data_IF_908938792810
#
_entry.id   IF_908938792810
#
_cell.length_a   1.000
_cell.length_b   1.000
_cell.length_c   1.000
_cell.angle_alpha   90.00
_cell.angle_beta   90.00
_cell.angle_gamma   90.00
#
_symmetry.space_group_name_H-M   'P 1'
#
loop_
_entity.id
_entity.type
_entity.pdbx_description
1 polymer ?
#
# COMPACT_ATOMS: atom_id res chain seq x y z
N UNK A 1 12.79 9.56 -11.23
CA UNK A 1 12.19 8.14 -11.27
C UNK A 1 11.57 8.64 -12.91
N UNK A 2 11.18 7.57 -13.41
CA UNK A 2 10.47 7.93 -14.69
C UNK A 2 8.81 8.37 -14.49
N UNK A 3 8.62 9.10 -15.23
CA UNK A 3 7.20 9.43 -15.36
C UNK A 3 6.27 7.95 -14.89
N UNK A 4 6.50 7.05 -15.79
CA UNK A 4 5.14 5.55 -15.04
C UNK A 4 5.57 5.33 -14.11
N UNK A 5 7.04 5.68 -13.11
CA UNK A 5 6.80 4.86 -12.19
C UNK A 5 6.33 5.90 -10.93
N UNK A 6 6.40 7.11 -11.14
CA UNK A 6 5.49 8.21 -10.37
C UNK A 6 4.32 7.75 -10.46
N UNK A 7 3.93 7.75 -11.74
CA UNK A 7 1.82 7.41 -11.98
C UNK A 7 1.38 6.08 -10.99
N UNK A 8 2.46 4.95 -11.37
CA UNK A 8 2.58 3.89 -10.27
C UNK A 8 2.43 3.82 -9.26
N UNK A 9 3.28 4.24 -8.66
CA UNK A 9 3.36 5.18 -7.08
C UNK A 9 2.46 6.00 -6.49
N UNK A 10 1.90 6.78 -7.14
CA UNK A 10 0.54 7.61 -6.64
C UNK A 10 -0.82 6.58 -6.98
N UNK A 11 -0.73 5.85 -7.80
CA UNK A 11 -2.19 5.11 -7.60
C UNK A 11 -2.02 4.50 -6.85
N UNK A 12 -0.62 3.07 -6.58
CA UNK A 12 -1.00 2.68 -5.31
C UNK A 12 -1.49 3.09 -3.83
N UNK A 13 -0.18 4.05 -3.63
CA UNK A 13 -0.49 4.87 -2.58
C UNK A 13 -2.44 5.25 -2.51
N UNK A 14 -2.07 6.23 -3.48
CA UNK A 14 -3.40 6.86 -3.41
C UNK A 14 -4.98 5.78 -3.10
N UNK A 15 -4.68 4.33 -3.98
CA UNK A 15 -5.75 3.69 -3.10
C UNK A 15 -5.70 2.91 -2.25
N UNK A 16 -4.31 2.88 -1.58
CA UNK A 16 -4.42 2.26 -0.41
C UNK A 16 -5.54 3.05 0.94
N UNK A 17 -5.00 4.46 0.70
CA UNK A 17 -5.25 5.95 1.36
C UNK A 17 -6.68 5.90 1.38
N UNK A 18 -7.53 5.99 -0.21
CA UNK A 18 -8.70 5.81 -0.50
C UNK A 18 -9.47 4.89 0.24
N UNK A 19 -9.11 3.54 -0.50
CA UNK A 19 -9.85 2.89 0.64
C UNK A 19 -10.06 2.46 1.83
N UNK A 20 -9.26 2.66 2.78
CA UNK A 20 -8.74 2.25 4.10
C UNK A 20 -9.07 3.68 5.37
N UNK A 21 -9.00 4.63 4.49
CA UNK A 21 -9.23 5.78 5.33
C UNK A 21 -10.64 6.94 5.09
N UNK A 22 -11.22 6.14 3.77
CA UNK A 22 -12.14 7.22 3.26
C UNK A 22 -13.14 6.43 2.97
N UNK A 23 -13.14 5.38 1.93
CA UNK A 23 -14.25 4.59 1.33
C UNK A 23 -14.80 3.49 2.48
N UNK A 24 -13.84 2.86 3.15
CA UNK A 24 -14.12 1.66 4.54
C UNK A 24 -15.12 2.60 5.71
N UNK A 25 -14.56 3.65 6.12
CA UNK A 25 -15.57 4.66 6.95
C UNK A 25 -17.12 4.97 6.60
N UNK A 26 -16.85 5.34 5.41
CA UNK A 26 -17.99 5.83 4.84
C UNK A 26 -19.24 5.00 4.61
N UNK A 27 -18.56 3.15 4.39
CA UNK A 27 -19.40 2.03 4.08
C UNK A 27 -19.77 2.05 5.25
N UNK A 28 -19.19 2.07 5.99
CA UNK A 28 -19.44 1.45 7.61
C UNK A 28 -20.74 2.50 8.45
N UNK A 29 -20.37 3.96 7.90
CA UNK A 29 -21.62 5.35 8.41
C UNK A 29 -23.12 5.10 7.28
N UNK A 30 -23.30 4.54 6.46
CA UNK A 30 -23.74 4.99 5.59
C UNK A 30 -24.79 3.60 5.05
N UNK A 31 -23.96 2.45 5.10
CA UNK A 31 -25.03 1.44 5.12
C UNK A 31 -25.74 0.94 6.22
N UNK A 32 -27.01 0.75 6.46
CA UNK A 32 -27.93 0.08 7.57
C UNK A 32 -27.42 -1.33 8.16
N UNK A 33 -26.58 -2.15 6.92
CA UNK A 33 -26.56 -3.50 7.33
C UNK A 33 -24.68 -3.18 7.74
N UNK A 34 -24.23 -3.30 8.98
CA UNK A 34 -22.76 -3.39 9.41
C UNK A 34 -22.18 -4.97 8.62
N UNK A 35 -22.77 -5.71 7.99
CA UNK A 35 -22.57 -7.09 7.40
C UNK A 35 -22.04 -6.82 5.98
N UNK A 36 -23.25 -6.15 5.64
CA UNK A 36 -23.11 -5.62 3.99
C UNK A 36 -21.93 -4.87 3.73
N UNK A 37 -21.58 -3.42 5.15
CA UNK A 37 -20.19 -2.60 4.87
C UNK A 37 -18.80 -3.41 5.37
N UNK A 38 -19.02 -4.78 5.82
CA UNK A 38 -18.09 -5.35 6.23
C UNK A 38 -17.36 -6.26 4.95
N UNK A 39 -18.85 -7.01 4.19
CA UNK A 39 -18.74 -7.46 3.07
C UNK A 39 -17.95 -6.66 1.67
N UNK A 40 -18.50 -5.60 1.40
CA UNK A 40 -18.09 -4.67 0.68
C UNK A 40 -16.62 -4.16 0.59
N UNK A 41 -16.76 -3.67 1.75
CA UNK A 41 -15.11 -3.55 2.55
C UNK A 41 -14.08 -4.54 1.99
N UNK A 42 -14.25 -5.49 2.70
CA UNK A 42 -13.60 -6.63 2.33
C UNK A 42 -13.23 -7.17 0.96
N UNK A 43 -14.21 -7.20 -0.37
CA UNK A 43 -13.80 -6.64 -1.75
C UNK A 43 -12.83 -5.59 -2.18
N UNK A 44 -13.21 -4.35 -1.10
CA UNK A 44 -12.41 -3.48 -1.61
C UNK A 44 -10.88 -3.77 -1.05
N UNK A 45 -10.70 -3.96 -0.09
CA UNK A 45 -9.40 -4.40 0.51
C UNK A 45 -8.46 -6.23 -0.12
N UNK A 46 -9.47 -6.58 -1.02
CA UNK A 46 -8.77 -8.00 -1.94
C UNK A 46 -8.07 -6.68 -3.08
N UNK A 47 -9.17 -6.27 -3.82
CA UNK A 47 -8.92 -5.25 -5.26
C UNK A 47 -7.58 -4.74 -4.35
N UNK A 48 -7.12 -3.93 -3.46
CA UNK A 48 -6.02 -3.31 -2.64
C UNK A 48 -5.05 -4.02 -2.69
N UNK A 49 -4.61 -4.88 -2.23
CA UNK A 49 -3.87 -6.62 -2.16
C UNK A 49 -3.64 -7.27 -3.41
N UNK A 50 -3.91 -7.32 -4.43
CA UNK A 50 -3.86 -7.63 -5.68
C UNK A 50 -3.13 -6.22 -6.45
N UNK A 51 -3.88 -5.06 -6.06
CA UNK A 51 -3.07 -3.87 -6.93
C UNK A 51 -1.46 -3.54 -6.14
N UNK A 52 -1.33 -4.19 -4.90
CA UNK A 52 0.21 -4.03 -4.44
C UNK A 52 0.84 -5.08 -4.81
N UNK A 53 0.44 -6.29 -5.28
CA UNK A 53 1.01 -7.16 -6.48
C UNK A 53 1.64 -7.13 -7.19
N UNK A 54 0.67 -6.21 -8.36
CA UNK A 54 0.89 -5.64 -9.74
C UNK A 54 1.71 -4.29 -9.42
N UNK A 55 1.17 -3.26 -8.75
CA UNK A 55 2.02 -1.94 -8.50
C UNK A 55 3.40 -2.18 -7.69
N UNK A 56 3.50 -2.93 -6.70
CA UNK A 56 4.90 -3.45 -6.03
C UNK A 56 5.66 -4.37 -7.11
N UNK A 57 5.39 -5.30 -7.48
CA UNK A 57 6.21 -5.95 -9.14
C UNK A 57 6.75 -5.35 -9.99
N UNK A 58 5.82 -4.21 -10.54
CA UNK A 58 6.36 -3.19 -11.47
C UNK A 58 6.93 -2.18 -11.14
N UNK A 59 7.23 -1.67 -9.94
CA UNK A 59 8.40 -0.58 -9.55
C UNK A 59 9.64 -1.63 -8.80
N UNK A 60 9.31 -2.22 -8.32
CA UNK A 60 10.32 -3.28 -8.21
C UNK A 60 11.59 -4.03 -9.27
N UNK A 61 10.39 -4.16 -10.58
CA UNK A 61 11.60 -4.12 -11.65
C UNK A 61 12.26 -3.29 -12.28
N UNK A 62 11.62 -1.74 -11.90
CA UNK A 62 12.50 -0.80 -12.18
C UNK A 62 13.57 -0.48 -11.28
N UNK A 63 13.93 -1.23 -9.89
CA UNK A 63 14.40 -0.75 -9.43
C UNK A 63 15.47 -2.12 -9.54
N UNK A 64 15.55 -3.13 -9.83
CA UNK A 64 16.34 -3.91 -10.35
C UNK A 64 16.80 -3.59 -11.40
N UNK A 65 16.16 -3.57 -12.58
CA UNK A 65 16.87 -2.29 -13.88
C UNK A 65 17.85 -1.84 -13.48
N UNK A 66 17.54 -0.80 -12.52
CA UNK A 66 18.83 0.14 -12.28
C UNK A 66 19.69 -0.19 -11.77
N UNK A 67 19.20 -1.41 -10.72
CA UNK A 67 20.58 -2.06 -9.62
C UNK A 67 21.38 -2.74 -10.03
N UNK A 68 21.28 -3.29 -11.64
CA UNK A 68 22.86 -3.65 -12.43
C UNK A 68 23.87 -2.78 -12.47
N UNK A 69 23.35 -1.37 -12.80
CA UNK A 69 24.69 -0.71 -12.88
C UNK A 69 24.75 0.25 -12.07
N UNK A 70 24.35 0.62 -11.06
CA UNK A 70 25.39 1.13 -9.64
C UNK A 70 24.63 0.91 -8.71
N UNK A 71 25.00 0.92 -7.57
CA UNK A 71 24.24 0.53 -6.08
C UNK A 71 23.20 1.40 -5.45
N UNK A 72 21.97 0.92 -6.22
CA UNK A 72 20.73 2.03 -6.26
C UNK A 72 20.49 1.42 -4.71
N UNK A 73 20.00 2.43 -4.56
CA UNK A 73 19.40 2.32 -3.03
C UNK A 73 18.35 1.60 -2.23
N UNK A 74 19.02 0.49 -1.88
CA UNK A 74 18.58 -0.38 -1.00
C UNK A 74 17.46 -0.69 -0.01
N UNK A 75 17.07 0.77 -0.16
CA UNK A 75 16.27 1.25 1.02
C UNK A 75 14.33 1.14 0.37
N UNK A 76 14.52 2.22 -1.11
CA UNK A 76 13.40 1.89 -2.18
C UNK A 76 12.94 0.70 -2.36
N UNK A 77 13.27 -0.37 -3.06
CA UNK A 77 13.80 -1.90 -3.09
C UNK A 77 12.73 -2.24 -1.72
N UNK A 78 13.60 -2.27 -0.35
CA UNK A 78 12.82 -2.81 0.30
C UNK A 78 11.50 -2.35 0.92
N UNK A 79 11.43 -0.51 0.99
CA UNK A 79 9.94 0.09 1.21
C UNK A 79 8.93 -0.62 0.13
N UNK A 80 9.05 -0.97 -1.04
CA UNK A 80 8.74 -1.83 -2.05
C UNK A 80 7.86 -3.29 -1.77
N UNK A 81 8.91 -3.94 -1.15
CA UNK A 81 8.71 -5.02 -0.51
C UNK A 81 7.83 -5.19 0.50
N UNK A 82 8.17 -4.23 1.57
CA UNK A 82 7.64 -4.48 2.87
C UNK A 82 6.38 -4.17 2.86
N UNK A 83 6.07 -2.70 2.20
CA UNK A 83 4.54 -2.48 1.47
C UNK A 83 3.59 -3.78 1.23
N UNK A 84 4.06 -3.85 0.26
CA UNK A 84 3.33 -5.17 -0.80
C UNK A 84 3.32 -6.52 0.09
N UNK A 85 4.25 -6.67 1.29
CA UNK A 85 3.90 -7.93 2.11
C UNK A 85 3.35 -7.66 3.08
N UNK A 86 3.28 -6.73 3.85
CA UNK A 86 2.25 -5.86 4.37
C UNK A 86 1.01 -6.07 3.91
N UNK A 87 0.21 -5.47 3.25
CA UNK A 87 -1.01 -5.62 2.49
C UNK A 87 -1.37 -6.94 1.92
N UNK A 88 -0.31 -7.83 1.70
CA UNK A 88 -0.40 -9.21 1.41
C UNK A 88 -0.38 -9.81 2.49
N UNK A 89 0.11 -10.02 3.39
CA UNK A 89 -0.47 -10.31 5.26
C UNK A 89 -1.64 -9.90 5.53
N UNK A 90 -2.06 -8.86 5.44
CA UNK A 90 -3.53 -8.39 6.05
C UNK A 90 -4.44 -9.73 4.83
N UNK A 91 -4.25 -9.70 3.66
CA UNK A 91 -5.11 -10.58 2.63
C UNK A 91 -5.24 -12.14 2.90
N UNK A 92 -4.08 -12.38 2.76
CA UNK A 92 -3.95 -13.57 2.45
C UNK A 92 -3.47 -14.39 4.18
N UNK A 93 -3.59 -13.57 5.12
CA UNK A 93 -3.24 -14.07 6.50
C UNK A 93 -4.02 -14.26 7.74
N UNK A 94 -4.38 -12.84 7.26
CA UNK A 94 -5.01 -12.12 8.50
C UNK A 94 -6.96 -12.57 8.18
N UNK A 95 -7.09 -12.33 6.72
CA UNK A 95 -8.63 -12.23 6.33
C UNK A 95 -9.46 -13.49 6.83
N UNK A 96 -8.95 -14.75 5.85
CA UNK A 96 -9.57 -16.05 6.01
C UNK A 96 -9.71 -16.11 7.64
N UNK A 97 -9.01 -15.75 8.92
CA UNK A 97 -9.12 -15.75 9.63
C UNK A 97 -10.24 -15.23 10.91
N UNK A 98 -10.14 -13.77 9.85
CA UNK A 98 -11.46 -12.64 10.37
C UNK A 98 -12.71 -13.85 9.97
N UNK A 99 -12.95 -14.16 8.69
CA UNK A 99 -13.87 -15.00 8.27
C UNK A 99 -14.36 -15.98 8.63
N UNK A 100 -13.36 -17.01 9.47
CA UNK A 100 -13.31 -17.69 9.97
C UNK A 100 -13.67 -17.59 11.46
N UNK A 101 -13.75 -16.39 11.78
CA UNK A 101 -14.66 -15.76 13.29
C UNK A 101 -15.71 -15.27 12.91
N UNK A 102 -16.06 -15.49 11.75
CA UNK A 102 -17.73 -14.56 11.76
C UNK A 102 -18.87 -15.49 12.27
N UNK A 103 -20.12 -15.48 12.45
CA UNK A 103 -21.05 -16.07 12.71
C UNK A 103 -21.89 -16.35 11.56
N UNK A 104 -22.91 -17.47 11.53
CA UNK A 104 -24.02 -17.66 10.28
C UNK A 104 -24.30 -16.39 9.28
N UNK A 105 -24.93 -15.38 10.45
CA UNK A 105 -25.63 -14.00 10.09
C UNK A 105 -24.60 -13.13 9.40
N UNK A 106 -23.50 -13.55 9.33
CA UNK A 106 -21.93 -12.60 8.71
C UNK A 106 -21.73 -11.82 9.91
N UNK A 107 -22.08 -11.64 11.05
CA UNK A 107 -21.87 -10.63 12.11
C UNK A 107 -20.59 -11.22 13.05
N UNK A 108 -20.21 -9.86 13.32
CA UNK A 108 -18.60 -10.55 14.29
C UNK A 108 -18.42 -11.44 15.48
N UNK A 109 -18.22 -12.64 15.48
CA UNK A 109 -18.29 -13.64 16.27
C UNK A 109 -16.90 -13.63 17.28
N UNK A 110 -16.84 -14.30 18.02
CA UNK A 110 -15.49 -14.13 18.82
C UNK A 110 -13.96 -14.04 18.44
N UNK A 111 -13.18 -13.65 18.91
CA UNK A 111 -11.81 -13.14 18.27
C UNK A 111 -11.42 -12.16 17.04
N UNK A 112 -12.65 -11.91 16.48
CA UNK A 112 -13.15 -11.13 15.43
C UNK A 112 -12.49 -9.67 15.22
N UNK A 113 -12.82 -9.16 16.68
CA UNK A 113 -12.44 -7.75 17.04
C UNK A 113 -10.74 -7.79 17.00
N UNK A 114 -9.92 -8.82 17.34
CA UNK A 114 -8.24 -8.66 17.83
C UNK A 114 -7.90 -9.04 16.22
N UNK A 115 -8.43 -9.69 15.52
CA UNK A 115 -8.21 -9.68 14.04
C UNK A 115 -8.61 -8.90 13.52
N UNK A 116 -9.34 -8.22 13.53
CA UNK A 116 -9.50 -6.79 12.78
C UNK A 116 -8.80 -5.77 13.14
N UNK A 117 -8.48 -5.30 14.96
CA UNK A 117 -7.35 -4.64 15.12
C UNK A 117 -5.89 -5.13 14.36
N UNK A 118 -5.70 -6.52 14.20
CA UNK A 118 -4.29 -6.97 13.78
C UNK A 118 -3.89 -6.56 12.71
N UNK A 119 -5.04 -6.31 11.58
CA UNK A 119 -5.66 -6.04 9.85
C UNK A 119 -5.24 -4.71 10.00
N UNK A 120 -6.06 -4.07 11.20
CA UNK A 120 -6.05 -2.64 10.89
C UNK A 120 -4.48 -1.85 10.84
N UNK A 121 -3.65 -2.54 12.00
CA UNK A 121 -2.28 -2.00 12.13
C UNK A 121 -1.90 -2.90 10.74
N UNK A 122 -1.63 -3.79 10.20
CA UNK A 122 -0.76 -3.62 9.31
C UNK A 122 -1.30 -2.87 8.09
N UNK A 123 -2.03 -2.79 8.04
CA UNK A 123 -2.71 -1.50 6.81
C UNK A 123 -2.28 -0.13 7.12
N UNK A 124 -2.53 0.04 8.65
CA UNK A 124 -1.48 1.76 8.69
C UNK A 124 0.18 1.35 8.75
N UNK A 125 0.87 0.54 8.65
CA UNK A 125 2.47 0.14 8.60
C UNK A 125 2.53 0.31 7.19
N UNK A 126 1.66 -0.63 6.47
CA UNK A 126 1.50 -0.60 4.43
C UNK A 126 1.49 1.03 4.43
N UNK A 127 0.35 1.59 4.84
CA UNK A 127 0.15 2.80 4.47
C UNK A 127 1.26 3.84 5.01
N UNK A 128 1.79 3.95 5.90
CA UNK A 128 2.81 4.82 6.21
C UNK A 128 4.58 3.97 5.77
N UNK A 129 4.22 2.80 5.14
CA UNK A 129 5.66 2.38 4.31
C UNK A 129 5.14 3.22 2.67
N UNK A 130 4.07 3.40 2.31
CA UNK A 130 3.85 3.86 1.42
C UNK A 130 4.07 5.67 1.75
N UNK A 131 3.84 6.30 2.58
CA UNK A 131 4.24 7.42 2.73
C UNK A 131 5.60 7.68 2.55
N UNK A 132 6.79 7.14 3.18
CA UNK A 132 7.71 6.94 3.41
C UNK A 132 8.77 7.24 1.91
N UNK A 133 7.84 5.68 1.18
CA UNK A 133 8.24 5.79 -0.40
C UNK A 133 8.26 6.74 -1.35
N UNK A 134 7.33 7.78 -1.00
CA UNK A 134 6.80 8.84 -1.64
C UNK A 134 8.08 9.88 -1.14
N UNK A 135 8.19 9.91 0.03
CA UNK A 135 9.00 11.05 0.31
C UNK A 135 10.65 10.59 0.03
N UNK A 136 10.72 9.40 0.27
CA UNK A 136 12.30 8.85 -0.24
C UNK A 136 11.88 9.00 -1.58
N UNK A 137 11.05 9.06 -2.86
CA UNK A 137 10.61 9.38 -4.07
C UNK A 137 11.20 10.79 -4.60
N UNK A 138 10.53 11.70 -3.60
CA UNK A 138 10.57 13.32 -3.94
C UNK A 138 12.35 13.78 -3.65
N UNK A 139 12.87 12.93 -2.46
CA UNK A 139 14.18 13.78 -1.86
C UNK A 139 15.04 13.32 -3.32
N UNK A 140 14.78 12.69 -3.75
CA UNK A 140 16.28 11.67 -5.41
C UNK A 140 15.58 12.61 -6.30
N UNK A 141 14.68 13.07 -6.83
CA UNK A 141 14.43 13.98 -7.73
C UNK A 141 14.77 15.14 -7.27
N UNK A 142 14.61 15.88 -6.03
CA UNK A 142 15.57 17.03 -5.62
C UNK A 142 16.92 17.54 -5.57
N UNK A 143 17.17 15.81 -5.25
CA UNK A 143 18.95 16.25 -5.84
C UNK A 143 19.43 16.17 -6.97
N UNK A 144 18.50 15.22 -7.39
CA UNK A 144 19.11 15.29 -9.46
C UNK A 144 18.61 16.21 -9.90
N UNK A 145 17.86 17.09 -9.66
CA UNK A 145 17.98 19.00 -9.98
C UNK A 145 18.51 19.86 -9.87
N UNK A 146 19.66 20.02 -8.72
CA UNK A 146 20.55 20.54 -7.66
C UNK A 146 21.75 20.07 -8.64
N UNK A 147 21.93 18.70 -8.73
CA UNK A 147 23.64 18.66 -9.52
C UNK A 147 23.30 19.40 -11.09
N UNK A 148 21.90 19.11 -12.05
CA UNK A 148 22.13 19.79 -12.92
C UNK A 148 22.06 21.31 -13.21
N UNK A 149 21.34 22.12 -12.57
CA UNK A 149 21.63 23.11 -12.02
C UNK A 149 23.09 23.70 -11.86
N UNK A 150 23.96 23.20 -10.73
CA UNK A 150 25.42 23.82 -10.51
C UNK A 150 26.08 23.17 -11.61
N UNK A 151 25.84 22.58 -12.55
CA UNK A 151 27.06 22.15 -13.76
C UNK A 151 26.36 23.64 -14.96
N UNK A 152 25.32 23.97 -14.94
CA UNK A 152 24.58 24.61 -15.78
C UNK A 152 25.31 26.48 -15.37
N UNK A 153 25.35 26.87 -14.52
CA UNK A 153 25.74 28.14 -14.06
C UNK A 153 26.92 27.97 -14.01
N UNK A 154 28.09 27.47 -14.90
CA UNK A 154 29.36 27.76 -15.15
C UNK A 154 29.80 27.69 -16.10
N UNK A 155 28.74 27.95 -17.42
CA UNK A 155 28.96 28.09 -18.95
C UNK A 155 28.34 29.93 -19.32
#
# INVERSE_FOLDING_TARGET
MRVGETLIQTLWVGSVWTVGYLVAPVLFEHLDSRAMAGRVAGELFTLVAWLSIVCGGLLFAGVVRDGIQNKGPRLRGALIIAMTALLGASEWLVRPLMEAARLPDGTPGDGFAMLHGVSAVLYLLGSLTGVWLVAVGVDRQDRGRRIEGVSGSGR
#
